data_IF_293996712051
#
_entry.id   IF_293996712051
#
_cell.length_a   1.000
_cell.length_b   1.000
_cell.length_c   1.000
_cell.angle_alpha   90.00
_cell.angle_beta   90.00
_cell.angle_gamma   90.00
#
_symmetry.space_group_name_H-M   'P 1'
#
loop_
_entity.id
_entity.type
_entity.pdbx_description
1 polymer ?
#
# COMPACT_ATOMS: atom_id res chain seq x y z
N UNK A 1 -8.92 10.37 -88.07
CA UNK A 1 -7.45 11.00 -87.01
C UNK A 1 -8.27 11.71 -86.31
N UNK A 2 -9.25 12.19 -86.13
CA UNK A 2 -9.77 12.84 -84.75
C UNK A 2 -10.44 12.01 -83.52
N UNK A 3 -10.80 10.82 -84.16
CA UNK A 3 -11.05 10.14 -82.54
C UNK A 3 -9.88 9.11 -82.14
N UNK A 4 -8.90 9.40 -82.44
CA UNK A 4 -7.24 8.28 -82.26
C UNK A 4 -7.01 9.52 -81.26
N UNK A 5 -7.14 11.00 -81.45
CA UNK A 5 -6.58 11.84 -81.14
C UNK A 5 -7.34 12.09 -79.25
N UNK A 6 -8.57 11.45 -79.71
CA UNK A 6 -9.46 11.31 -78.16
C UNK A 6 -9.22 10.38 -77.29
N UNK A 7 -9.00 9.69 -77.64
CA UNK A 7 -8.30 8.04 -77.24
C UNK A 7 -7.40 8.20 -75.88
N UNK A 8 -6.29 9.29 -76.97
CA UNK A 8 -4.99 9.11 -76.48
C UNK A 8 -5.17 10.19 -75.56
N UNK A 9 -5.90 11.44 -75.50
CA UNK A 9 -5.87 12.05 -74.01
C UNK A 9 -6.92 11.82 -72.94
N UNK A 10 -7.49 11.14 -73.16
CA UNK A 10 -8.49 10.03 -72.01
C UNK A 10 -7.65 9.20 -71.42
N UNK A 11 -6.43 8.16 -71.90
CA UNK A 11 -5.70 7.71 -71.70
C UNK A 11 -4.83 8.01 -70.42
N UNK A 12 -4.36 9.38 -71.36
CA UNK A 12 -3.62 10.65 -70.45
C UNK A 12 -3.92 10.80 -69.15
N UNK A 13 -5.27 11.48 -68.81
CA UNK A 13 -5.70 11.94 -68.02
C UNK A 13 -6.22 10.59 -67.24
N UNK A 14 -6.28 9.61 -67.40
CA UNK A 14 -6.23 8.08 -66.04
C UNK A 14 -4.89 7.89 -65.74
N UNK A 15 -3.76 8.33 -66.57
CA UNK A 15 -2.84 7.79 -66.51
C UNK A 15 -2.38 8.79 -64.81
N UNK A 16 -2.82 10.14 -65.02
CA UNK A 16 -2.47 11.28 -64.64
C UNK A 16 -3.67 10.96 -63.15
N UNK A 17 -5.06 10.52 -63.18
CA UNK A 17 -5.67 10.38 -62.18
C UNK A 17 -4.60 9.53 -60.60
N UNK A 18 -4.21 8.13 -61.76
CA UNK A 18 -3.77 7.27 -60.56
C UNK A 18 -2.62 7.76 -60.23
N UNK A 19 -1.79 8.81 -61.05
CA UNK A 19 -0.91 9.40 -59.94
C UNK A 19 -1.41 10.22 -58.57
N UNK A 20 -2.16 11.11 -59.14
CA UNK A 20 -2.56 11.60 -57.89
C UNK A 20 -3.01 10.87 -56.84
N UNK A 21 -3.82 9.67 -57.41
CA UNK A 21 -4.32 8.85 -56.29
C UNK A 21 -3.14 7.99 -55.45
N UNK A 22 -2.17 7.85 -56.26
CA UNK A 22 -1.23 6.88 -55.86
C UNK A 22 -0.09 8.28 -54.53
N UNK A 23 -0.34 9.24 -54.88
CA UNK A 23 0.29 10.36 -54.36
C UNK A 23 -0.49 10.69 -53.04
N UNK A 24 -1.61 10.98 -52.94
CA UNK A 24 -2.59 11.15 -52.01
C UNK A 24 -2.49 9.87 -50.87
N UNK A 25 -2.96 8.48 -51.81
CA UNK A 25 -2.53 7.75 -50.11
C UNK A 25 -1.46 7.38 -49.67
N UNK A 26 -0.42 7.51 -50.27
CA UNK A 26 1.12 7.67 -49.52
C UNK A 26 1.13 9.00 -48.62
N UNK A 27 0.48 10.14 -48.99
CA UNK A 27 0.77 10.96 -47.88
C UNK A 27 -0.06 11.53 -46.65
N UNK A 28 -1.55 10.27 -47.06
CA UNK A 28 -2.51 9.63 -46.22
C UNK A 28 -1.91 8.92 -45.39
N UNK A 29 -1.44 7.91 -45.89
CA UNK A 29 -0.93 7.00 -45.04
C UNK A 29 0.71 7.05 -43.90
N UNK A 30 1.05 8.55 -44.69
CA UNK A 30 2.15 8.99 -43.81
C UNK A 30 1.84 9.54 -42.58
N UNK A 31 0.56 10.61 -43.07
CA UNK A 31 -0.02 11.30 -41.79
C UNK A 31 -0.81 10.63 -41.08
N UNK A 32 -1.06 9.21 -41.37
CA UNK A 32 -1.93 8.35 -40.08
C UNK A 32 -0.88 7.32 -39.55
N UNK A 33 0.28 7.07 -39.67
CA UNK A 33 1.62 6.43 -39.27
C UNK A 33 1.89 7.62 -38.41
N UNK A 34 2.13 8.96 -38.88
CA UNK A 34 2.65 9.54 -38.12
C UNK A 34 1.84 10.19 -36.54
N UNK A 35 0.53 10.19 -37.10
CA UNK A 35 -0.38 10.29 -35.63
C UNK A 35 -0.85 8.64 -35.10
N UNK A 36 -0.51 8.19 -35.31
CA UNK A 36 -0.65 7.03 -34.28
C UNK A 36 0.86 6.74 -33.57
N UNK A 37 1.96 7.24 -34.30
CA UNK A 37 3.15 7.33 -33.78
C UNK A 37 2.93 8.06 -32.26
N UNK A 38 2.32 9.49 -32.37
CA UNK A 38 2.18 10.92 -31.53
C UNK A 38 1.32 10.59 -30.43
N UNK A 39 0.27 9.77 -31.08
CA UNK A 39 -0.59 9.04 -30.06
C UNK A 39 0.05 8.03 -28.62
N UNK A 40 0.93 7.17 -29.59
CA UNK A 40 1.55 5.84 -28.82
C UNK A 40 2.45 6.55 -27.78
N UNK A 41 3.31 7.92 -28.49
CA UNK A 41 3.76 8.52 -27.52
C UNK A 41 3.27 9.39 -26.27
N UNK A 42 2.33 9.74 -27.05
CA UNK A 42 1.56 10.59 -25.32
C UNK A 42 0.50 9.24 -24.79
N UNK A 43 0.31 8.23 -25.08
CA UNK A 43 0.02 7.49 -24.03
C UNK A 43 0.75 6.51 -23.10
N UNK A 44 2.01 6.28 -24.11
CA UNK A 44 3.60 6.25 -22.96
C UNK A 44 3.89 7.14 -22.58
N UNK A 45 3.89 8.42 -22.43
CA UNK A 45 3.99 9.34 -21.01
C UNK A 45 2.71 9.71 -19.99
N UNK A 46 1.63 9.70 -20.48
CA UNK A 46 0.67 9.69 -19.69
C UNK A 46 0.67 7.88 -19.17
N UNK A 47 0.95 6.97 -19.37
CA UNK A 47 1.41 6.01 -18.80
C UNK A 47 2.42 5.86 -17.43
N UNK A 48 3.58 6.67 -17.99
CA UNK A 48 4.36 6.30 -17.05
C UNK A 48 4.33 7.75 -15.94
N UNK A 49 3.44 8.84 -16.40
CA UNK A 49 3.18 9.38 -15.44
C UNK A 49 1.94 8.93 -14.27
N UNK A 50 1.40 8.37 -14.80
CA UNK A 50 0.92 7.12 -14.14
C UNK A 50 0.97 6.55 -13.34
N UNK A 51 2.34 5.78 -13.45
CA UNK A 51 3.07 5.30 -12.49
C UNK A 51 3.34 6.01 -11.63
N UNK A 52 4.13 7.22 -11.83
CA UNK A 52 5.07 7.83 -11.09
C UNK A 52 3.91 8.55 -9.72
N UNK A 53 2.37 8.91 -10.29
CA UNK A 53 1.46 9.28 -9.20
C UNK A 53 0.72 7.73 -8.52
N UNK A 54 1.17 6.84 -8.76
CA UNK A 54 0.97 5.60 -7.73
C UNK A 54 2.34 5.01 -7.46
N UNK A 55 3.40 5.62 -6.96
CA UNK A 55 4.78 5.06 -6.72
C UNK A 55 4.71 4.35 -5.30
N UNK A 56 3.42 5.38 -4.20
CA UNK A 56 3.31 4.60 -3.27
C UNK A 56 2.02 3.94 -2.56
N UNK A 57 1.23 3.02 -3.77
CA UNK A 57 -0.07 3.20 -3.33
C UNK A 57 -0.52 1.37 -3.74
N UNK A 58 -0.59 0.47 -3.06
CA UNK A 58 -1.15 0.90 -1.66
C UNK A 58 -0.42 1.06 -0.75
N UNK A 59 -0.48 1.74 0.60
CA UNK A 59 0.15 1.92 1.40
C UNK A 59 -0.24 0.58 2.80
N UNK A 60 0.41 -0.07 2.94
CA UNK A 60 -0.07 -0.96 4.13
C UNK A 60 0.38 -0.16 5.78
N UNK A 61 -0.17 -0.13 6.73
CA UNK A 61 -0.24 0.66 8.31
C UNK A 61 -0.20 -0.62 9.10
N UNK A 62 0.90 -1.55 9.60
CA UNK A 62 0.28 -2.19 10.75
C UNK A 62 -0.03 -1.30 11.85
N UNK A 63 -0.81 -2.02 13.18
CA UNK A 63 -1.38 -1.08 14.28
C UNK A 63 -1.65 -1.85 15.07
N UNK A 64 -1.19 -1.64 16.40
CA UNK A 64 -0.90 -2.25 17.95
C UNK A 64 -1.63 -1.41 18.90
N UNK A 65 -2.14 -0.49 18.02
CA UNK A 65 -2.93 0.97 19.24
C UNK A 65 -2.26 1.22 20.02
N UNK A 66 -0.44 1.34 19.57
CA UNK A 66 0.76 2.51 20.38
C UNK A 66 0.30 4.06 19.69
N UNK A 67 0.79 4.95 21.07
CA UNK A 67 0.97 6.20 20.56
C UNK A 67 1.97 6.57 18.99
N UNK A 68 3.29 5.20 18.34
CA UNK A 68 3.58 4.89 17.79
C UNK A 68 2.75 5.04 16.02
N UNK A 69 2.13 3.99 16.39
CA UNK A 69 1.05 3.26 15.23
C UNK A 69 0.24 4.46 15.14
N UNK A 70 -0.37 5.44 15.90
CA UNK A 70 -1.02 6.49 15.63
C UNK A 70 -0.05 7.44 14.79
N UNK A 71 1.23 7.89 14.67
CA UNK A 71 1.84 8.60 14.53
C UNK A 71 2.41 7.93 13.01
N UNK A 72 2.50 6.47 12.70
CA UNK A 72 2.46 6.12 11.47
C UNK A 72 1.47 6.28 10.56
N UNK A 73 0.02 5.92 11.11
CA UNK A 73 -1.21 6.60 10.60
C UNK A 73 -1.37 7.88 10.12
N UNK A 74 -0.96 8.63 10.32
CA UNK A 74 -0.71 10.28 10.45
C UNK A 74 0.40 10.45 9.88
N UNK A 75 1.50 10.10 9.07
CA UNK A 75 2.50 9.95 8.39
C UNK A 75 1.97 9.39 7.26
N UNK A 76 1.43 8.18 7.16
CA UNK A 76 0.49 7.49 5.90
C UNK A 76 -0.19 8.08 5.46
N UNK A 77 -1.21 9.29 5.98
CA UNK A 77 -2.37 9.96 5.77
C UNK A 77 -1.36 11.19 4.70
N UNK A 78 -0.58 12.01 5.54
CA UNK A 78 0.64 12.66 4.80
C UNK A 78 0.79 12.82 3.47
N UNK A 79 1.52 10.97 3.40
CA UNK A 79 1.68 10.22 1.76
C UNK A 79 0.78 10.28 0.97
N UNK A 80 -0.53 9.76 1.75
CA UNK A 80 -1.89 9.40 0.74
C UNK A 80 -2.09 10.88 0.55
N UNK A 81 -2.03 11.81 0.80
CA UNK A 81 -2.65 13.32 0.07
C UNK A 81 -2.04 13.53 -0.72
N UNK A 82 -0.39 13.19 -0.77
CA UNK A 82 0.40 14.17 -1.71
C UNK A 82 0.64 12.91 -3.02
N UNK A 83 0.08 11.58 -2.83
CA UNK A 83 0.42 10.62 -3.71
C UNK A 83 -0.83 10.12 -4.51
N UNK A 84 -1.87 10.09 -3.69
CA UNK A 84 -3.19 9.53 -4.21
C UNK A 84 -3.41 8.06 -3.77
N UNK A 85 -2.51 7.75 -2.29
CA UNK A 85 -2.27 6.40 -1.85
C UNK A 85 -3.55 6.08 -1.13
N UNK A 86 -4.16 4.46 -1.70
CA UNK A 86 -5.26 4.45 -0.80
C UNK A 86 -4.25 3.31 0.69
N UNK A 87 -4.62 3.09 1.42
CA UNK A 87 -4.53 2.87 2.80
C UNK A 87 -5.09 1.58 3.02
N UNK A 88 -4.14 1.00 3.61
CA UNK A 88 -4.64 -0.81 3.93
C UNK A 88 -4.31 -0.77 5.34
N UNK A 89 -4.66 -0.75 6.80
CA UNK A 89 -4.85 -0.54 7.88
C UNK A 89 -4.99 -1.54 8.46
N UNK A 90 -3.86 -2.64 9.01
CA UNK A 90 -3.98 -3.99 9.01
C UNK A 90 -3.70 -4.30 10.93
N UNK A 91 -4.63 -4.36 11.67
CA UNK A 91 -4.77 -5.11 13.12
C UNK A 91 -4.63 -6.36 13.23
N UNK A 92 -3.49 -7.10 13.51
CA UNK A 92 -3.22 -8.51 14.21
C UNK A 92 -3.62 -8.66 15.62
N UNK A 93 -4.73 -10.00 15.46
CA UNK A 93 -4.59 -10.40 16.99
C UNK A 93 -3.38 -11.39 16.91
N UNK A 94 -2.62 -11.38 18.21
CA UNK A 94 -1.35 -12.15 18.53
C UNK A 94 -2.34 -13.61 18.90
N UNK A 95 -1.73 -14.70 18.29
CA UNK A 95 -2.29 -16.19 18.71
C UNK A 95 -1.65 -16.86 20.06
N UNK A 96 -1.11 -16.11 21.10
CA UNK A 96 -1.15 -16.49 22.28
C UNK A 96 -2.40 -15.39 22.87
N UNK A 97 -2.59 -14.52 22.57
CA UNK A 97 -3.79 -13.80 23.02
C UNK A 97 -5.25 -14.29 22.65
N UNK A 98 -5.48 -14.90 21.12
CA UNK A 98 -6.67 -15.71 20.80
C UNK A 98 -6.17 -16.95 21.82
N UNK A 99 -5.64 -17.41 22.02
CA UNK A 99 -5.55 -18.98 23.02
C UNK A 99 -5.53 -18.52 24.52
N UNK A 100 -5.10 -17.30 25.23
CA UNK A 100 -5.87 -16.83 26.14
C UNK A 100 -7.13 -16.45 26.60
N UNK A 101 -7.86 -16.12 25.24
CA UNK A 101 -9.04 -15.20 25.38
C UNK A 101 -9.93 -16.95 25.26
N UNK A 102 -9.80 -18.10 24.30
CA UNK A 102 -9.74 -19.28 24.49
C UNK A 102 -10.32 -19.88 26.11
N UNK A 103 -9.07 -19.80 26.90
CA UNK A 103 -8.78 -20.08 28.02
C UNK A 103 -9.56 -19.43 29.44
N UNK A 104 -10.23 -18.42 28.96
CA UNK A 104 -10.72 -17.58 29.86
C UNK A 104 -12.18 -17.97 29.61
N UNK A 105 -12.58 -18.07 28.46
CA UNK A 105 -14.04 -18.65 27.71
C UNK A 105 -14.17 -19.49 28.80
N UNK A 106 -13.89 -21.06 28.76
CA UNK A 106 -13.54 -22.16 29.49
C UNK A 106 -13.44 -21.97 30.69
N UNK A 107 -12.47 -21.44 31.50
CA UNK A 107 -12.75 -20.96 32.95
C UNK A 107 -13.92 -19.96 33.32
N UNK A 108 -14.79 -19.33 33.21
CA UNK A 108 -15.90 -18.70 32.96
C UNK A 108 -17.15 -19.85 33.35
N UNK A 109 -16.86 -20.80 32.26
CA UNK A 109 -17.80 -22.47 32.51
C UNK A 109 -17.82 -22.80 33.76
N UNK A 110 -16.56 -22.89 34.30
CA UNK A 110 -16.30 -24.11 35.77
C UNK A 110 -15.09 -25.20 35.17
N UNK A 111 -14.94 -25.26 33.76
CA UNK A 111 -13.93 -26.23 33.26
C UNK A 111 -12.90 -26.04 33.89
N UNK A 112 -11.76 -27.10 34.74
CA UNK A 112 -11.04 -26.79 35.14
C UNK A 112 -9.78 -26.95 33.78
N UNK A 113 -9.02 -26.11 33.73
CA UNK A 113 -8.37 -25.74 32.37
C UNK A 113 -6.34 -26.22 33.65
N UNK A 114 -6.86 -27.56 33.52
CA UNK A 114 -5.74 -28.09 34.41
C UNK A 114 -5.28 -29.95 33.26
N UNK A 115 -3.60 -29.21 32.37
CA UNK A 115 -2.89 -30.19 32.54
C UNK A 115 -2.95 -29.72 31.04
N UNK A 116 -1.66 -30.31 30.27
CA UNK A 116 -0.93 -29.67 28.99
C UNK A 116 -1.64 -30.97 27.76
N UNK A 117 -2.95 -31.43 28.36
CA UNK A 117 -3.52 -31.57 26.86
C UNK A 117 -4.83 -30.95 27.43
N UNK A 118 -4.62 -30.44 26.34
CA UNK A 118 -5.58 -29.22 25.88
C UNK A 118 -7.14 -29.61 25.91
N UNK A 119 -8.32 -29.12 26.53
CA UNK A 119 -9.42 -30.00 26.04
C UNK A 119 -9.98 -29.60 24.71
N UNK A 120 -10.13 -30.67 23.90
CA UNK A 120 -10.61 -30.39 22.72
C UNK A 120 -11.82 -29.56 22.47
N UNK A 121 -11.22 -28.44 22.24
CA UNK A 121 -12.70 -27.40 22.40
C UNK A 121 -13.03 -27.61 20.72
N UNK A 122 -14.59 -27.42 20.49
CA UNK A 122 -15.10 -27.97 19.36
C UNK A 122 -14.88 -27.12 18.69
N UNK A 123 -14.35 -27.60 17.52
CA UNK A 123 -13.67 -25.95 16.39
C UNK A 123 -14.89 -25.28 16.14
N UNK A 124 -16.21 -25.49 15.99
CA UNK A 124 -17.35 -24.51 16.00
C UNK A 124 -17.39 -23.50 17.29
N UNK A 125 -17.06 -23.96 18.06
CA UNK A 125 -16.77 -22.86 19.42
C UNK A 125 -15.22 -21.95 19.59
N UNK A 126 -14.27 -22.55 19.16
CA UNK A 126 -12.97 -21.94 18.72
C UNK A 126 -13.64 -20.77 17.50
N UNK A 127 -13.98 -21.06 16.59
CA UNK A 127 -14.76 -20.02 15.49
C UNK A 127 -15.20 -18.89 15.53
N UNK A 128 -16.27 -19.32 16.74
CA UNK A 128 -16.97 -18.31 17.30
C UNK A 128 -16.03 -17.21 17.90
N UNK A 129 -14.96 -17.70 18.96
CA UNK A 129 -14.47 -16.59 19.62
C UNK A 129 -13.71 -16.40 19.07
N UNK A 130 -13.23 -16.66 17.62
CA UNK A 130 -12.37 -15.88 16.74
C UNK A 130 -13.06 -14.84 15.98
N UNK A 131 -14.42 -15.22 15.81
CA UNK A 131 -14.97 -14.30 14.79
C UNK A 131 -15.43 -12.93 16.38
N UNK A 132 -16.00 -13.22 17.17
CA UNK A 132 -15.96 -12.44 18.50
C UNK A 132 -14.92 -11.06 18.23
N UNK A 133 -13.23 -11.56 18.30
CA UNK A 133 -12.61 -11.54 18.56
C UNK A 133 -12.24 -10.06 17.38
N UNK A 134 -12.36 -10.74 16.39
CA UNK A 134 -12.60 -9.93 15.11
C UNK A 134 -12.88 -8.86 14.65
N UNK A 135 -14.19 -9.10 15.30
CA UNK A 135 -15.32 -7.99 15.39
C UNK A 135 -14.85 -6.92 16.26
N UNK A 136 -14.89 -7.03 17.66
CA UNK A 136 -14.30 -6.28 18.40
C UNK A 136 -12.76 -5.62 18.19
N UNK A 137 -11.64 -6.19 17.67
CA UNK A 137 -10.82 -5.86 16.98
C UNK A 137 -11.42 -4.90 15.92
N UNK A 138 -12.19 -5.20 15.00
CA UNK A 138 -12.61 -3.90 13.85
C UNK A 138 -13.20 -2.94 14.61
N UNK A 139 -14.14 -3.16 15.26
CA UNK A 139 -15.10 -1.86 16.63
C UNK A 139 -13.58 -1.25 16.66
N UNK A 140 -12.62 -1.29 17.60
CA UNK A 140 -11.44 -0.85 18.33
C UNK A 140 -10.60 -0.03 17.26
N UNK A 141 -10.44 -0.89 16.06
CA UNK A 141 -9.45 -0.03 14.91
C UNK A 141 -10.32 0.92 14.23
N UNK A 142 -11.78 0.49 14.15
CA UNK A 142 -12.48 1.66 13.55
C UNK A 142 -12.76 3.34 14.59
N UNK A 143 -12.37 2.79 16.04
CA UNK A 143 -12.36 3.91 16.64
C UNK A 143 -10.99 4.42 16.70
N UNK A 144 -9.99 3.86 16.67
CA UNK A 144 -8.66 4.24 17.06
C UNK A 144 -8.29 5.39 15.76
N UNK A 145 -8.96 5.31 14.72
CA UNK A 145 -8.25 5.98 13.06
C UNK A 145 -9.01 7.49 13.84
N UNK A 146 -7.41 8.23 13.75
CA UNK A 146 -7.95 9.37 13.29
C UNK A 146 -9.05 9.70 12.38
N UNK A 147 -9.51 11.24 12.90
CA UNK A 147 -10.50 11.47 11.92
C UNK A 147 -10.07 12.45 10.06
N UNK A 148 -8.96 12.35 10.21
CA UNK A 148 -8.13 12.94 9.26
C UNK A 148 -8.33 12.12 8.38
N UNK A 149 -8.21 10.60 8.64
CA UNK A 149 -7.97 9.36 7.51
C UNK A 149 -9.56 9.31 6.94
N UNK A 150 -10.83 9.54 7.19
CA UNK A 150 -11.95 9.58 6.65
C UNK A 150 -12.16 10.22 4.87
N UNK A 151 -11.09 10.70 4.71
CA UNK A 151 -11.25 11.44 3.34
C UNK A 151 -10.52 10.62 2.58
N UNK A 152 -10.07 9.31 3.00
CA UNK A 152 -8.94 8.51 2.11
C UNK A 152 -9.61 7.52 1.94
N UNK A 153 -9.42 6.54 0.84
CA UNK A 153 -10.23 5.29 0.53
C UNK A 153 -9.04 4.18 1.77
N UNK A 154 -9.80 4.14 2.59
CA UNK A 154 -9.01 3.39 3.72
C UNK A 154 -9.88 1.51 4.07
N UNK A 155 -8.84 0.94 3.85
CA UNK A 155 -9.53 -0.48 3.88
C UNK A 155 -8.66 -0.74 5.44
N UNK A 156 -9.53 -1.10 6.58
CA UNK A 156 -9.94 -1.73 7.77
C UNK A 156 -9.30 -3.21 7.98
N UNK A 157 -8.30 -4.15 7.99
CA UNK A 157 -8.28 -5.62 8.37
C UNK A 157 -8.04 -5.54 9.60
N UNK A 158 -8.79 -7.02 10.18
CA UNK A 158 -7.91 -7.71 11.40
C UNK A 158 -7.95 -9.37 11.22
N UNK A 159 -6.80 -9.95 11.04
CA UNK A 159 -6.89 -11.24 10.71
C UNK A 159 -5.63 -11.56 12.60
N UNK A 160 -5.82 -12.78 12.55
CA UNK A 160 -5.15 -13.47 13.71
C UNK A 160 -4.26 -14.59 12.93
N UNK A 161 -2.92 -14.32 13.96
CA UNK A 161 -1.67 -14.65 13.91
C UNK A 161 -0.53 -14.02 14.34
N UNK A 162 0.89 -14.66 13.62
CA UNK A 162 1.77 -13.15 14.17
C UNK A 162 1.32 -12.53 13.36
N UNK A 163 2.12 -11.27 14.10
CA UNK A 163 2.34 -9.86 13.39
C UNK A 163 3.15 -9.72 12.45
N UNK A 164 4.05 -10.42 12.29
CA UNK A 164 5.17 -10.35 11.34
C UNK A 164 4.78 -11.35 10.03
N UNK A 165 4.55 -12.13 10.83
CA UNK A 165 4.05 -13.24 9.26
C UNK A 165 2.63 -12.75 8.32
N UNK A 166 1.97 -12.09 9.53
CA UNK A 166 0.77 -11.33 8.78
C UNK A 166 0.64 -10.45 7.66
N UNK A 167 1.78 -9.44 8.46
CA UNK A 167 1.99 -7.98 7.81
C UNK A 167 3.30 -8.56 6.42
N UNK A 168 3.73 -9.69 6.33
CA UNK A 168 4.48 -9.84 5.28
C UNK A 168 3.92 -10.85 4.02
N UNK A 169 2.84 -11.57 4.25
CA UNK A 169 2.09 -12.18 3.35
C UNK A 169 0.69 -10.75 2.83
N UNK A 170 0.06 -9.68 3.95
CA UNK A 170 -0.43 -8.91 3.33
C UNK A 170 0.62 -8.25 2.22
N UNK A 171 1.52 -7.85 2.56
CA UNK A 171 2.23 -7.26 1.66
C UNK A 171 2.75 -7.93 0.71
N UNK A 172 2.64 -8.74 0.38
CA UNK A 172 2.96 -10.20 -1.05
C UNK A 172 2.02 -9.93 -1.66
N UNK A 173 0.77 -10.29 -1.07
CA UNK A 173 -0.25 -10.61 -1.61
C UNK A 173 -1.33 -9.42 -2.20
N UNK A 174 -1.44 -8.77 -1.23
CA UNK A 174 -2.02 -7.30 -1.86
C UNK A 174 -0.80 -6.42 -3.32
N UNK A 175 0.45 -6.60 -2.97
CA UNK A 175 1.01 -5.75 -4.06
C UNK A 175 1.54 -4.71 -3.70
N UNK A 176 1.48 -5.04 -1.90
CA UNK A 176 2.00 -3.08 -1.08
C UNK A 176 2.84 -2.59 -2.11
N UNK A 177 2.87 -1.29 -1.86
CA UNK A 177 4.07 -0.16 -2.41
C UNK A 177 4.75 0.11 -1.30
N UNK A 178 4.48 0.34 -0.07
CA UNK A 178 5.26 1.06 0.70
C UNK A 178 4.34 0.99 2.39
N UNK A 179 4.98 0.09 3.28
CA UNK A 179 4.88 -0.05 4.71
C UNK A 179 5.05 1.00 5.56
N UNK A 180 4.00 1.53 5.97
CA UNK A 180 4.35 2.39 7.68
C UNK A 180 3.93 2.01 8.69
N UNK A 181 5.54 2.03 9.41
CA UNK A 181 4.87 1.52 10.81
C UNK A 181 5.93 2.08 11.57
N UNK A 182 5.09 2.10 13.31
CA UNK A 182 5.70 2.59 14.43
C UNK A 182 7.04 1.99 14.63
N UNK A 183 8.42 1.93 15.03
CA UNK A 183 9.27 1.89 15.56
C UNK A 183 9.58 0.50 16.81
N UNK A 184 8.25 0.67 17.69
CA UNK A 184 8.47 0.40 18.96
C UNK A 184 6.89 0.13 19.12
N UNK A 185 6.09 -1.01 19.69
CA UNK A 185 5.19 -1.71 19.86
C UNK A 185 4.94 -1.13 21.49
N UNK A 186 3.77 -1.80 21.81
CA UNK A 186 3.04 -1.42 22.99
C UNK A 186 4.04 -1.85 24.35
N UNK A 187 5.13 -3.05 24.09
CA UNK A 187 5.98 -3.15 25.24
C UNK A 187 7.38 -1.97 25.61
N UNK A 188 7.03 -1.20 24.66
CA UNK A 188 7.71 0.20 24.84
C UNK A 188 9.43 0.22 25.39
N UNK A 189 10.19 -1.27 25.72
CA UNK A 189 11.22 -1.59 26.62
C UNK A 189 12.33 -1.43 26.26
N UNK A 190 12.52 -0.65 24.59
CA UNK A 190 13.90 -0.65 24.80
C UNK A 190 13.75 0.45 23.69
N UNK A 191 14.65 2.07 24.46
CA UNK A 191 14.60 2.85 24.17
C UNK A 191 15.64 3.32 22.93
N UNK A 192 16.60 1.89 22.66
CA UNK A 192 17.70 1.99 21.80
C UNK A 192 17.54 1.46 20.83
N UNK A 193 16.76 0.41 20.66
CA UNK A 193 16.32 -1.07 19.38
C UNK A 193 15.09 -0.50 18.83
N UNK A 194 15.00 -1.06 17.56
CA UNK A 194 13.42 -1.08 17.11
C UNK A 194 12.92 -2.68 17.48
N UNK A 195 11.41 -2.39 17.77
CA UNK A 195 10.52 -3.40 18.50
C UNK A 195 10.78 -4.53 17.31
N UNK A 196 10.84 -6.13 17.77
CA UNK A 196 10.88 -7.31 16.98
C UNK A 196 10.31 -7.03 16.00
N UNK A 197 8.79 -7.22 15.90
CA UNK A 197 8.02 -7.20 14.70
C UNK A 197 8.47 -6.29 13.56
N UNK A 198 9.28 -4.53 14.15
CA UNK A 198 9.77 -3.52 13.26
C UNK A 198 10.89 -3.94 12.25
N UNK A 199 11.65 -4.71 13.61
CA UNK A 199 13.03 -5.26 13.21
C UNK A 199 12.87 -6.05 12.05
N UNK A 200 12.15 -7.08 12.16
CA UNK A 200 12.04 -8.58 11.10
C UNK A 200 11.45 -7.46 9.81
N UNK A 201 9.96 -6.67 10.05
CA UNK A 201 9.49 -6.50 8.83
C UNK A 201 10.82 -5.49 7.57
N UNK A 202 11.46 -4.82 8.36
CA UNK A 202 12.42 -4.19 7.49
C UNK A 202 13.63 -4.56 6.74
N UNK A 203 13.76 -6.14 7.71
CA UNK A 203 14.53 -7.10 6.98
C UNK A 203 13.99 -7.89 5.77
N UNK A 204 12.78 -7.91 5.76
CA UNK A 204 12.06 -9.05 5.03
C UNK A 204 10.98 -8.35 4.51
N UNK A 205 10.69 -7.59 4.67
CA UNK A 205 9.76 -6.66 3.90
C UNK A 205 9.67 -7.20 1.56
N UNK A 206 8.94 -7.02 0.84
CA UNK A 206 8.70 -7.37 -0.53
C UNK A 206 8.58 -5.77 -1.03
N UNK A 207 8.67 -5.06 -0.39
CA UNK A 207 8.40 -3.21 -0.54
C UNK A 207 9.15 -2.68 0.69
N UNK A 208 9.42 -1.15 0.26
CA UNK A 208 9.89 -0.08 1.05
C UNK A 208 9.59 -0.24 1.94
N UNK A 209 10.20 0.00 3.63
CA UNK A 209 9.12 -0.05 4.67
C UNK A 209 10.00 1.53 5.44
N UNK A 210 8.51 2.63 5.68
CA UNK A 210 9.45 3.72 6.25
C UNK A 210 8.84 3.58 8.48
N UNK A 211 9.71 3.69 8.98
CA UNK A 211 9.75 3.34 10.20
C UNK A 211 9.50 4.90 10.72
N UNK A 212 8.53 5.03 11.75
CA UNK A 212 7.78 6.52 11.85
C UNK A 212 8.68 6.33 13.91
N UNK A 213 9.35 7.42 14.07
CA UNK A 213 9.18 7.51 15.48
C UNK A 213 9.00 8.48 16.02
N UNK A 214 8.37 8.23 17.42
CA UNK A 214 8.03 9.21 18.47
C UNK A 214 9.12 10.26 18.95
N UNK A 215 9.08 11.52 19.17
CA UNK A 215 10.04 11.73 19.83
C UNK A 215 9.68 12.94 21.03
N UNK A 216 9.55 11.89 22.04
CA UNK A 216 9.76 12.38 23.22
C UNK A 216 10.07 13.56 23.75
N UNK A 217 9.45 14.52 24.64
CA UNK A 217 10.11 15.86 24.96
C UNK A 217 11.80 15.55 25.35
N UNK A 218 11.86 14.22 26.31
CA UNK A 218 13.28 13.89 26.10
C UNK A 218 14.06 13.26 25.11
N UNK A 219 13.77 13.34 24.29
CA UNK A 219 14.37 12.95 23.12
C UNK A 219 14.45 13.70 22.09
N UNK A 220 13.98 14.56 22.54
CA UNK A 220 14.23 16.49 21.62
C UNK A 220 15.01 17.11 22.55
N UNK A 221 15.23 16.66 23.71
CA UNK A 221 16.19 17.55 24.23
C UNK A 221 17.83 16.95 24.65
N UNK A 222 17.65 15.95 24.25
CA UNK A 222 19.08 14.89 23.71
C UNK A 222 19.81 15.14 22.43
N UNK A 223 18.83 15.39 21.79
CA UNK A 223 19.40 15.44 20.56
C UNK A 223 19.14 16.87 19.94
N UNK A 224 18.77 18.02 20.40
CA UNK A 224 19.24 19.33 20.42
C UNK A 224 20.49 19.59 21.04
N UNK A 225 20.76 18.75 22.16
CA UNK A 225 22.30 18.78 23.10
C UNK A 225 23.15 18.14 21.53
N UNK A 226 23.02 17.06 21.32
CA UNK A 226 24.38 16.53 20.46
C UNK A 226 23.78 17.59 19.12
N UNK A 227 23.02 18.00 18.31
CA UNK A 227 23.15 18.57 17.32
C UNK A 227 23.77 20.05 17.47
N UNK A 228 23.58 21.16 18.73
CA UNK A 228 24.52 22.32 19.44
C UNK A 228 26.47 21.58 19.69
N UNK A 229 26.08 20.23 19.68
CA UNK A 229 27.71 19.73 20.27
C UNK A 229 28.35 19.80 18.98
N UNK A 230 27.83 18.62 17.49
CA UNK A 230 28.25 18.44 16.75
C UNK A 230 27.98 19.27 15.50
N UNK A 231 26.86 19.90 15.40
CA UNK A 231 26.74 20.98 14.03
C UNK A 231 27.10 22.38 14.88
N UNK A 232 28.13 22.73 14.68
CA UNK A 232 28.10 24.38 14.57
C UNK A 232 27.00 25.40 14.04
N UNK A 233 26.25 26.35 14.94
CA UNK A 233 25.67 27.20 14.33
C UNK A 233 26.28 27.84 13.22
N UNK A 234 25.71 27.93 11.98
CA UNK A 234 25.60 28.42 10.76
C UNK A 234 25.95 29.58 11.15
N UNK A 235 27.18 30.34 11.02
CA UNK A 235 27.85 31.42 10.37
C UNK A 235 26.72 32.35 9.58
#
# INVERSE_FOLDING_TARGET
>A
MAEEKDYLGEKLRLVERAREDTYFRRLDQALIAKMRQEAAKEAAEAEEAARLERVFTPILIPVDFSPYATHALLTAADIAERFGSSLIVLHVIARDMGLHAIQQHLGQRGEPVTTPEAPEVPNEEIETILVDQREQGYQKLQAFLPPRLAKYPVELRVVVGSPFERIIETAVHDQIALIVMGTHGRTGLSRLAAGSVAERVVRLAPCPVLTVKTTTPETRSWLTELYETFLPPKA
#
